data_IF_327134051308
#
_entry.id   IF_327134051308
#
_cell.length_a   1.000
_cell.length_b   1.000
_cell.length_c   1.000
_cell.angle_alpha   90.00
_cell.angle_beta   90.00
_cell.angle_gamma   90.00
#
_symmetry.space_group_name_H-M   'P 1'
#
loop_
_entity.id
_entity.type
_entity.pdbx_description
1 polymer ?
#
# COMPACT_ATOMS: atom_id res chain seq x y z
N UNK A 1 11.82 12.80 -15.89
CA UNK A 1 11.41 12.21 -16.45
C UNK A 1 10.45 11.11 -15.37
N UNK A 2 9.69 10.81 -15.05
CA UNK A 2 9.03 9.86 -14.06
C UNK A 2 9.45 8.33 -14.49
N UNK A 3 10.47 7.87 -13.52
CA UNK A 3 10.81 6.47 -13.24
C UNK A 3 9.89 5.49 -12.26
N UNK A 4 9.81 4.38 -13.59
CA UNK A 4 9.26 3.31 -12.82
C UNK A 4 9.73 3.33 -11.18
N UNK A 5 10.96 3.37 -10.94
CA UNK A 5 11.11 3.60 -9.27
C UNK A 5 10.79 4.49 -8.28
N UNK A 6 10.35 5.99 -9.16
CA UNK A 6 9.32 6.36 -7.93
C UNK A 6 8.11 6.10 -7.99
N UNK A 7 7.37 4.90 -8.80
CA UNK A 7 6.38 5.12 -8.37
C UNK A 7 6.25 3.83 -7.31
N UNK A 8 7.50 3.26 -6.76
CA UNK A 8 7.26 2.67 -5.31
C UNK A 8 7.16 4.08 -4.02
N UNK A 9 7.24 5.21 -3.96
CA UNK A 9 7.65 6.02 -3.17
C UNK A 9 6.01 6.58 -2.99
N UNK A 10 5.46 6.70 -4.75
CA UNK A 10 3.89 7.20 -4.96
C UNK A 10 3.16 5.75 -4.14
N UNK A 11 3.40 4.67 -4.11
CA UNK A 11 2.83 3.47 -3.62
C UNK A 11 2.63 3.80 -2.12
N UNK A 12 3.94 4.07 -1.72
CA UNK A 12 4.02 4.26 -0.53
C UNK A 12 2.74 5.34 0.40
N UNK A 13 2.85 6.55 -0.37
CA UNK A 13 2.29 7.41 0.50
C UNK A 13 0.63 7.50 0.18
N UNK A 14 0.41 6.94 -1.05
CA UNK A 14 -1.30 6.65 -1.24
C UNK A 14 -1.41 5.29 0.04
N UNK A 15 -0.79 4.45 0.24
CA UNK A 15 -0.68 3.77 1.09
C UNK A 15 -1.18 4.05 2.84
N UNK A 16 0.09 5.29 2.95
CA UNK A 16 0.08 5.93 4.57
C UNK A 16 -1.44 7.12 4.02
N UNK A 17 -1.93 7.60 3.00
CA UNK A 17 -2.90 8.50 2.54
C UNK A 17 -4.02 7.64 3.03
N UNK A 18 -4.51 6.22 2.73
CA UNK A 18 -5.28 4.96 3.23
C UNK A 18 -5.67 5.01 5.06
N UNK A 19 -4.31 5.05 5.15
CA UNK A 19 -3.77 4.58 6.79
C UNK A 19 -4.59 6.27 7.23
N UNK A 20 -4.60 7.26 6.85
CA UNK A 20 -5.09 8.32 8.09
C UNK A 20 -6.69 8.55 7.54
N UNK A 21 -7.28 7.98 6.36
CA UNK A 21 -8.58 7.97 6.37
C UNK A 21 -9.04 6.68 7.05
N UNK A 22 -8.76 5.76 7.39
CA UNK A 22 -9.11 4.98 8.31
C UNK A 22 -8.80 5.58 9.69
N UNK A 23 -7.65 5.91 10.23
CA UNK A 23 -8.00 6.81 11.21
C UNK A 23 -8.65 7.70 11.62
N UNK A 24 -8.67 8.44 10.86
CA UNK A 24 -9.54 9.94 10.78
C UNK A 24 -11.29 9.41 10.85
N UNK A 25 -11.77 8.07 10.11
CA UNK A 25 -12.93 7.36 10.19
C UNK A 25 -13.40 6.70 11.41
N UNK A 26 -12.00 6.36 11.98
CA UNK A 26 -12.34 5.95 13.36
C UNK A 26 -12.98 6.62 14.70
N UNK A 27 -12.20 7.75 14.28
CA UNK A 27 -12.47 8.64 15.10
C UNK A 27 -13.73 9.27 15.16
N UNK A 28 -14.43 9.27 13.85
CA UNK A 28 -15.65 10.15 13.42
C UNK A 28 -16.55 9.19 13.76
N UNK A 29 -16.60 7.79 13.69
CA UNK A 29 -17.55 6.79 14.56
C UNK A 29 -17.71 6.58 15.98
N UNK A 30 -16.50 6.66 16.65
CA UNK A 30 -16.38 7.24 17.68
C UNK A 30 -17.14 8.03 17.91
N UNK A 31 -17.23 9.19 17.45
CA UNK A 31 -18.26 10.58 17.70
C UNK A 31 -19.03 10.44 17.36
N UNK A 32 -19.98 9.01 16.65
CA UNK A 32 -21.30 9.28 16.48
C UNK A 32 -21.69 9.66 14.89
N UNK A 33 -20.71 10.18 14.36
CA UNK A 33 -20.84 11.29 13.37
C UNK A 33 -20.53 10.23 11.71
N UNK A 34 -21.91 9.80 11.63
CA UNK A 34 -21.93 8.30 10.27
C UNK A 34 -21.59 8.84 9.10
N UNK A 35 -21.92 9.92 8.93
CA UNK A 35 -21.57 10.71 7.31
C UNK A 35 -20.28 10.68 7.65
N UNK A 36 -19.40 11.84 7.92
CA UNK A 36 -18.39 11.69 8.02
C UNK A 36 -17.66 10.80 7.84
N UNK A 37 -17.95 9.69 9.17
CA UNK A 37 -17.17 8.00 8.41
C UNK A 37 -17.57 7.53 7.24
N UNK A 38 -18.39 7.51 6.82
CA UNK A 38 -19.13 7.19 5.53
C UNK A 38 -18.29 8.14 4.34
N UNK A 39 -18.07 9.25 4.42
CA UNK A 39 -17.00 9.92 3.58
C UNK A 39 -15.95 9.36 3.73
N UNK A 40 -14.79 9.19 5.36
CA UNK A 40 -13.73 8.87 5.02
C UNK A 40 -13.70 7.37 4.17
N UNK A 41 -14.56 6.57 4.35
CA UNK A 41 -14.29 5.10 3.81
C UNK A 41 -14.20 5.26 2.32
N UNK A 42 -15.17 6.07 1.90
CA UNK A 42 -15.28 6.10 0.56
C UNK A 42 -13.91 7.03 0.02
N UNK A 43 -13.57 7.89 0.73
CA UNK A 43 -12.22 8.29 0.37
C UNK A 43 -10.86 7.01 0.46
N UNK A 44 -10.81 6.27 1.62
CA UNK A 44 -9.86 5.58 1.72
C UNK A 44 -10.11 4.40 0.50
N UNK A 45 -11.44 3.67 -0.20
CA UNK A 45 -11.54 2.77 -0.92
C UNK A 45 -11.02 3.38 -2.15
N UNK A 46 -11.21 4.72 -2.27
CA UNK A 46 -10.70 5.35 -4.11
C UNK A 46 -9.06 5.95 -3.86
N UNK A 47 -8.56 5.82 -2.55
CA UNK A 47 -7.33 6.11 -2.67
C UNK A 47 -6.56 4.37 -2.46
N UNK A 48 -6.82 3.58 -2.43
CA UNK A 48 -6.66 2.41 -2.25
C UNK A 48 -6.72 1.76 -3.64
N UNK A 49 -7.76 1.90 -4.79
CA UNK A 49 -7.96 1.47 -5.89
C UNK A 49 -6.96 1.92 -6.19
N UNK A 50 -7.13 3.31 -6.23
CA UNK A 50 -5.59 4.60 -6.81
C UNK A 50 -3.89 3.71 -6.43
N UNK A 51 -3.73 3.22 -5.60
CA UNK A 51 -2.37 2.39 -4.54
C UNK A 51 -2.69 1.19 -5.68
N UNK A 52 -4.03 0.59 -5.66
CA UNK A 52 -3.65 -0.93 -6.66
C UNK A 52 -3.28 -0.95 -8.56
N UNK A 53 -3.87 0.40 -8.93
CA UNK A 53 -3.49 0.88 -10.03
C UNK A 53 -1.97 0.95 -10.45
N UNK A 54 -1.18 1.72 -9.68
CA UNK A 54 -0.03 1.94 -9.32
C UNK A 54 0.81 0.91 -9.21
N UNK A 55 0.55 0.02 -8.14
CA UNK A 55 1.56 -1.20 -7.69
C UNK A 55 0.96 -1.75 -8.77
N UNK A 56 0.00 -2.23 -9.69
CA UNK A 56 0.09 -3.29 -10.58
C UNK A 56 1.15 -2.51 -11.70
N UNK A 57 0.92 -1.21 -12.45
CA UNK A 57 2.07 -0.79 -13.04
C UNK A 57 3.18 -0.87 -13.01
N UNK A 58 3.41 -0.28 -11.96
CA UNK A 58 4.78 -0.87 -11.09
C UNK A 58 5.52 -2.16 -11.14
N UNK A 59 4.46 -2.91 -10.92
CA UNK A 59 4.76 -4.53 -10.46
C UNK A 59 5.02 -5.39 -12.11
N UNK A 60 4.31 -4.82 -13.25
CA UNK A 60 4.45 -5.19 -14.05
C UNK A 60 5.43 -5.29 -15.12
N UNK A 61 6.18 -4.01 -14.69
CA UNK A 61 7.22 -3.53 -15.35
C UNK A 61 8.55 -3.41 -14.24
N UNK A 62 8.65 -3.33 -13.08
CA UNK A 62 9.82 -3.50 -12.45
C UNK A 62 10.43 -5.24 -12.51
N UNK A 63 9.93 -6.29 -13.36
CA UNK A 63 10.77 -7.59 -13.44
C UNK A 63 10.18 -8.08 -12.31
N UNK A 64 11.22 -9.54 -12.63
CA UNK A 64 11.22 -10.33 -11.06
C UNK A 64 12.44 -9.71 -9.96
N UNK A 65 11.99 -9.38 -9.00
CA UNK A 65 13.01 -8.98 -7.83
C UNK A 65 13.54 -10.25 -7.94
N UNK A 66 15.15 -10.17 -7.75
CA UNK A 66 15.54 -11.40 -7.59
C UNK A 66 16.08 -11.63 -6.05
N UNK A 67 16.17 -12.43 -5.01
CA UNK A 67 16.26 -12.56 -3.75
C UNK A 67 18.25 -11.90 -4.14
N UNK A 68 18.51 -11.30 -3.96
CA UNK A 68 20.10 -10.77 -3.77
C UNK A 68 20.87 -11.26 -2.39
N UNK A 69 20.53 -11.64 -1.32
CA UNK A 69 21.16 -11.89 0.05
C UNK A 69 21.45 -13.00 -0.06
N UNK A 70 22.97 -13.42 0.43
CA UNK A 70 23.88 -14.05 0.77
C UNK A 70 23.57 -14.69 2.43
N UNK A 71 24.32 -15.95 2.27
CA UNK A 71 24.48 -16.54 3.91
C UNK A 71 22.88 -17.00 4.35
N UNK A 72 22.95 -16.58 5.95
CA UNK A 72 21.67 -17.24 6.80
C UNK A 72 20.20 -16.78 6.14
N UNK A 73 20.33 -15.36 5.77
CA UNK A 73 19.37 -14.64 5.20
C UNK A 73 18.34 -15.54 4.45
N UNK A 74 18.75 -15.79 3.51
CA UNK A 74 18.49 -16.46 2.24
C UNK A 74 17.28 -17.83 2.70
N UNK A 75 17.90 -19.09 3.34
CA UNK A 75 16.87 -19.75 3.96
C UNK A 75 15.91 -18.99 4.48
N UNK A 76 15.87 -18.80 5.62
CA UNK A 76 14.97 -17.58 6.18
C UNK A 76 13.83 -16.77 4.97
N UNK A 77 14.53 -16.38 4.36
CA UNK A 77 13.44 -15.53 3.00
C UNK A 77 12.56 -16.28 2.55
N UNK A 78 13.56 -17.27 2.10
CA UNK A 78 12.34 -18.76 0.98
C UNK A 78 11.68 -19.26 2.28
N UNK A 79 11.79 -19.33 3.44
CA UNK A 79 11.32 -20.35 4.42
C UNK A 79 9.82 -19.32 4.67
N UNK A 80 9.61 -18.12 4.31
CA UNK A 80 8.73 -17.25 4.69
C UNK A 80 7.72 -17.39 3.41
N UNK A 81 8.55 -17.04 2.05
CA UNK A 81 7.90 -16.76 0.67
C UNK A 81 6.94 -18.41 0.27
N UNK A 82 7.90 -19.48 0.87
CA UNK A 82 7.16 -20.63 0.63
C UNK A 82 5.61 -21.07 1.29
N UNK A 83 5.61 -20.32 2.30
CA UNK A 83 4.78 -20.20 3.93
C UNK A 83 2.97 -19.54 2.99
#
# INVERSE_FOLDING_TARGET
>A
MIEIQDLTHVNATLNGISVLFLLAGYRYIRAGERERHRFCMLMAIFVSCLFLVTYVTYKANSGFAKFGGEGWIRPVYFSILAL
#
